data_IF_149313980825
#
_entry.id   IF_149313980825
#
_cell.length_a   1.000
_cell.length_b   1.000
_cell.length_c   1.000
_cell.angle_alpha   90.00
_cell.angle_beta   90.00
_cell.angle_gamma   90.00
#
_symmetry.space_group_name_H-M   'P 1'
#
loop_
_entity.id
_entity.type
_entity.pdbx_description
1 polymer ?
#
# COMPACT_ATOMS: atom_id res chain seq x y z
N UNK A 1 -54.05 -53.19 12.34
CA UNK A 1 -55.05 -52.43 12.76
C UNK A 1 -54.81 -51.15 13.06
N UNK A 2 -54.92 -50.55 11.91
CA UNK A 2 -56.05 -49.39 11.72
C UNK A 2 -56.23 -48.36 12.62
N UNK A 3 -55.32 -46.90 12.51
CA UNK A 3 -56.75 -46.24 11.11
C UNK A 3 -55.50 -45.10 11.25
N UNK A 4 -55.73 -44.26 9.75
CA UNK A 4 -55.26 -43.18 8.93
C UNK A 4 -56.35 -42.05 10.02
N UNK A 5 -54.99 -40.81 10.27
CA UNK A 5 -56.06 -39.79 9.78
C UNK A 5 -55.36 -38.81 9.41
N UNK A 6 -55.70 -37.85 8.20
CA UNK A 6 -55.54 -37.57 7.09
C UNK A 6 -55.81 -35.25 8.36
N UNK A 7 -54.72 -34.66 8.50
CA UNK A 7 -54.62 -33.39 8.90
C UNK A 7 -53.78 -32.79 8.14
N UNK A 8 -54.08 -32.40 6.87
CA UNK A 8 -53.74 -31.01 6.27
C UNK A 8 -53.59 -29.92 6.96
N UNK A 9 -52.61 -29.28 7.37
CA UNK A 9 -52.55 -28.36 7.75
C UNK A 9 -51.22 -27.12 6.94
N UNK A 10 -51.86 -26.39 6.46
CA UNK A 10 -50.91 -25.22 5.80
C UNK A 10 -50.64 -24.45 6.68
N UNK A 11 -49.55 -24.70 7.34
CA UNK A 11 -48.84 -23.24 8.02
C UNK A 11 -47.80 -22.52 7.10
N UNK A 12 -48.43 -21.38 6.61
CA UNK A 12 -47.34 -20.53 6.16
C UNK A 12 -46.52 -19.83 7.29
N UNK A 13 -45.38 -20.64 7.14
CA UNK A 13 -44.36 -19.83 7.53
C UNK A 13 -43.82 -18.17 7.40
N UNK A 14 -44.37 -17.40 7.64
CA UNK A 14 -44.36 -16.31 7.54
C UNK A 14 -42.57 -16.13 7.20
N UNK A 15 -42.56 -15.65 6.15
CA UNK A 15 -41.50 -14.58 5.48
C UNK A 15 -40.69 -13.93 6.83
N UNK A 16 -39.85 -14.41 7.61
CA UNK A 16 -39.18 -13.37 9.01
C UNK A 16 -38.28 -12.78 7.83
N UNK A 17 -38.49 -11.96 7.22
CA UNK A 17 -37.72 -11.00 6.85
C UNK A 17 -37.07 -10.05 7.70
N UNK A 18 -35.82 -10.55 8.48
CA UNK A 18 -35.11 -10.31 9.56
C UNK A 18 -35.15 -8.59 8.62
N UNK A 19 -35.36 -7.56 9.81
CA UNK A 19 -35.07 -6.21 9.38
C UNK A 19 -33.65 -6.12 9.40
N UNK A 20 -33.33 -5.49 8.71
CA UNK A 20 -31.87 -5.07 8.35
C UNK A 20 -31.70 -3.86 9.24
N UNK A 21 -31.54 -3.54 10.23
CA UNK A 21 -31.05 -2.80 11.59
C UNK A 21 -30.06 -1.94 10.64
N UNK A 22 -30.58 -0.73 10.49
CA UNK A 22 -29.97 0.13 8.94
C UNK A 22 -29.35 1.37 9.60
N UNK A 23 -28.51 0.54 11.01
CA UNK A 23 -27.48 1.81 11.41
C UNK A 23 -26.48 1.77 10.97
N UNK A 24 -25.86 2.33 11.07
CA UNK A 24 -24.88 3.46 10.37
C UNK A 24 -23.43 2.37 10.38
N UNK A 25 -23.43 1.71 11.66
CA UNK A 25 -22.26 0.43 12.13
C UNK A 25 -22.27 -0.66 10.72
N UNK A 26 -23.62 -1.11 10.77
CA UNK A 26 -24.31 -2.33 10.14
C UNK A 26 -23.73 -1.85 8.50
N UNK A 27 -24.08 -0.63 7.77
CA UNK A 27 -23.90 -0.37 6.65
C UNK A 27 -22.01 -0.18 6.16
N UNK A 28 -21.43 0.60 7.44
CA UNK A 28 -19.98 0.50 7.32
C UNK A 28 -19.01 -1.44 7.36
N UNK A 29 -19.95 -1.82 8.62
CA UNK A 29 -19.25 -3.36 8.41
C UNK A 29 -19.50 -4.18 6.95
N UNK A 30 -20.59 -3.83 6.58
CA UNK A 30 -21.12 -3.92 5.01
C UNK A 30 -20.21 -3.97 4.07
N UNK A 31 -19.77 -2.42 4.21
CA UNK A 31 -18.51 -1.59 3.03
C UNK A 31 -17.54 -2.19 3.33
N UNK A 32 -17.11 -2.51 4.47
CA UNK A 32 -15.92 -3.05 5.10
C UNK A 32 -16.30 -4.57 4.61
N UNK A 33 -16.80 -5.36 4.36
CA UNK A 33 -16.41 -7.02 4.15
C UNK A 33 -16.67 -6.97 2.64
N UNK A 34 -17.66 -5.42 1.58
CA UNK A 34 -17.74 -5.74 0.28
C UNK A 34 -16.24 -5.39 0.04
N UNK A 35 -15.43 -4.35 0.47
CA UNK A 35 -13.82 -4.38 0.15
C UNK A 35 -13.13 -5.24 0.31
N UNK A 36 -13.24 -6.03 1.57
CA UNK A 36 -12.64 -7.15 1.36
C UNK A 36 -12.64 -8.28 0.66
N UNK A 37 -13.90 -8.56 0.10
CA UNK A 37 -14.16 -9.51 -0.88
C UNK A 37 -13.93 -9.23 -2.03
N UNK A 38 -13.64 -8.14 -2.33
CA UNK A 38 -13.15 -7.37 -3.55
C UNK A 38 -11.74 -7.72 -4.00
N UNK A 39 -10.96 -7.45 -2.46
CA UNK A 39 -9.54 -7.61 -2.06
C UNK A 39 -9.45 -9.10 -2.34
N UNK A 40 -10.15 -9.70 -1.64
CA UNK A 40 -9.89 -11.18 -1.66
C UNK A 40 -10.05 -12.08 -3.60
N UNK A 41 -10.88 -11.34 -4.13
CA UNK A 41 -10.98 -11.65 -5.66
C UNK A 41 -9.98 -11.55 -6.38
N UNK A 42 -9.64 -10.25 -6.36
CA UNK A 42 -7.68 -9.89 -7.00
C UNK A 42 -7.22 -10.74 -6.68
N UNK A 43 -6.74 -10.69 -5.40
CA UNK A 43 -5.74 -11.46 -4.60
C UNK A 43 -5.16 -13.02 -5.45
N UNK A 44 -7.20 -13.90 -5.68
CA UNK A 44 -6.80 -15.05 -6.15
C UNK A 44 -6.92 -15.20 -7.95
N UNK A 45 -6.71 -13.98 -8.43
CA UNK A 45 -6.48 -13.48 -9.86
C UNK A 45 -5.25 -13.37 -9.65
N UNK A 46 -4.17 -12.59 -8.82
CA UNK A 46 -3.12 -12.07 -9.42
C UNK A 46 -2.49 -13.74 -8.71
N UNK A 47 -2.46 -14.26 -7.44
CA UNK A 47 -1.42 -15.13 -7.34
C UNK A 47 -1.72 -16.18 -7.81
N UNK A 48 -0.84 -17.14 -8.09
CA UNK A 48 -1.53 -18.20 -8.95
C UNK A 48 -1.08 -19.58 -7.71
N UNK A 49 -2.52 -19.90 -7.67
CA UNK A 49 -2.84 -21.03 -7.27
C UNK A 49 -3.49 -20.76 -5.28
N UNK A 50 -3.05 -19.44 -5.15
CA UNK A 50 -3.53 -18.89 -3.69
C UNK A 50 -5.15 -19.32 -3.37
N UNK A 51 -6.02 -19.02 -4.82
CA UNK A 51 -7.64 -20.33 -3.92
C UNK A 51 -7.33 -21.36 -3.87
N UNK A 52 -6.37 -21.98 -4.68
CA UNK A 52 -6.33 -23.69 -4.38
C UNK A 52 -5.86 -23.85 -2.73
N UNK A 53 -5.09 -22.97 -2.41
CA UNK A 53 -4.27 -23.04 -0.88
C UNK A 53 -5.10 -22.38 0.01
N UNK A 54 -6.17 -21.37 -0.30
CA UNK A 54 -7.41 -20.84 0.75
C UNK A 54 -8.52 -22.16 1.20
N UNK A 55 -8.71 -22.75 0.02
CA UNK A 55 -10.07 -23.67 0.09
C UNK A 55 -9.28 -25.68 0.15
N UNK A 56 -8.07 -25.29 0.48
CA UNK A 56 -7.62 -26.45 1.16
C UNK A 56 -8.26 -26.95 2.53
N UNK A 57 -8.52 -28.38 2.74
CA UNK A 57 -8.74 -28.98 4.31
C UNK A 57 -7.96 -28.31 5.08
N UNK A 58 -6.56 -28.10 5.26
CA UNK A 58 -5.42 -27.43 5.87
C UNK A 58 -5.79 -26.39 6.11
N UNK A 59 -6.59 -25.22 5.43
CA UNK A 59 -6.63 -23.80 5.85
C UNK A 59 -8.00 -23.92 6.54
N UNK A 60 -8.35 -24.97 6.64
CA UNK A 60 -9.95 -25.31 7.86
C UNK A 60 -9.24 -25.52 9.38
N UNK A 61 -8.59 -26.67 8.68
CA UNK A 61 -8.14 -27.53 10.21
C UNK A 61 -7.13 -27.14 11.36
N UNK A 62 -5.97 -26.22 10.11
CA UNK A 62 -4.84 -25.66 11.20
C UNK A 62 -5.00 -24.03 10.69
N UNK A 63 -5.20 -22.91 11.52
CA UNK A 63 -5.02 -21.66 12.32
C UNK A 63 -3.80 -21.16 11.40
N UNK A 64 -2.45 -21.77 11.75
CA UNK A 64 -1.46 -21.27 11.50
C UNK A 64 -0.91 -21.80 10.17
N UNK A 65 -1.58 -22.07 9.11
CA UNK A 65 -1.58 -22.66 7.77
C UNK A 65 -2.01 -21.70 6.79
N UNK A 66 -2.91 -20.78 7.44
CA UNK A 66 -3.70 -19.32 6.48
C UNK A 66 -2.38 -18.14 7.30
N UNK A 67 -2.41 -18.26 8.25
CA UNK A 67 -1.12 -17.25 8.72
C UNK A 67 -0.21 -17.32 7.77
N UNK A 68 1.11 -18.56 8.04
CA UNK A 68 1.28 -18.70 7.40
C UNK A 68 1.80 -18.31 5.41
N UNK A 69 0.51 -18.35 4.96
CA UNK A 69 0.07 -17.58 3.40
C UNK A 69 0.07 -16.62 3.50
N UNK A 70 -0.23 -15.53 4.47
CA UNK A 70 -0.55 -14.06 4.86
C UNK A 70 0.87 -13.47 4.99
N UNK A 71 1.61 -13.92 5.82
CA UNK A 71 3.01 -13.82 6.03
C UNK A 71 3.79 -14.04 4.46
N UNK A 72 3.69 -15.00 3.88
CA UNK A 72 3.94 -14.95 2.66
C UNK A 72 3.68 -13.90 2.03
N UNK A 73 2.43 -13.70 1.69
CA UNK A 73 2.44 -12.59 0.72
C UNK A 73 2.80 -11.09 1.41
N UNK A 74 2.63 -10.67 2.46
CA UNK A 74 3.43 -9.74 3.08
C UNK A 74 4.85 -9.43 2.96
N UNK A 75 5.59 -10.74 3.06
CA UNK A 75 6.80 -10.59 2.54
C UNK A 75 6.97 -10.39 1.02
N UNK A 76 6.69 -11.19 0.71
CA UNK A 76 6.41 -10.94 -1.21
C UNK A 76 6.12 -9.85 -1.69
N UNK A 77 5.14 -8.91 -0.65
CA UNK A 77 4.93 -7.38 -1.44
C UNK A 77 5.92 -6.37 -0.65
N UNK A 78 6.63 -6.38 0.53
CA UNK A 78 7.60 -5.82 1.30
C UNK A 78 8.71 -5.97 0.36
N UNK A 79 8.98 -7.36 -0.32
CA UNK A 79 10.29 -7.75 -0.91
C UNK A 79 10.21 -7.58 -2.55
N UNK A 80 9.02 -7.11 -3.47
CA UNK A 80 8.56 -6.34 -4.60
C UNK A 80 9.23 -4.80 -4.49
N UNK A 81 8.40 -4.54 -3.53
CA UNK A 81 8.27 -2.91 -2.99
C UNK A 81 10.37 -2.44 -3.08
N UNK A 82 10.94 -3.15 -2.13
CA UNK A 82 12.25 -2.97 -1.94
C UNK A 82 12.62 -3.28 -3.13
N UNK A 83 12.64 -4.74 -3.92
CA UNK A 83 13.62 -4.36 -5.32
C UNK A 83 13.17 -3.21 -5.92
N UNK A 84 12.29 -2.46 -6.16
CA UNK A 84 11.85 -1.58 -6.96
C UNK A 84 12.91 -0.12 -6.39
N UNK A 85 12.60 0.23 -5.05
CA UNK A 85 13.21 1.06 -4.81
C UNK A 85 14.82 0.94 -4.77
N UNK A 86 15.47 -0.43 -4.53
CA UNK A 86 16.76 -0.62 -5.06
C UNK A 86 17.54 -0.55 -5.88
N UNK A 87 16.76 -1.22 -6.75
CA UNK A 87 17.05 -0.82 -8.27
C UNK A 87 16.70 0.61 -9.02
N UNK A 88 15.91 1.00 -8.72
CA UNK A 88 15.79 2.83 -8.90
C UNK A 88 16.67 3.67 -8.28
N UNK A 89 16.98 3.44 -7.20
CA UNK A 89 18.26 3.72 -6.24
C UNK A 89 19.81 4.01 -7.41
N UNK A 90 19.60 2.58 -7.72
CA UNK A 90 20.94 1.90 -8.67
C UNK A 90 21.10 2.96 -9.71
N UNK A 91 19.83 2.81 -10.31
CA UNK A 91 19.90 3.14 -12.05
C UNK A 91 19.98 5.18 -11.78
N UNK A 92 19.43 5.82 -10.94
CA UNK A 92 19.08 6.82 -10.87
C UNK A 92 20.81 7.62 -10.44
N UNK A 93 21.63 7.03 -9.47
CA UNK A 93 22.69 6.77 -9.65
C UNK A 93 23.70 7.06 -10.89
N UNK A 94 23.71 5.69 -11.28
CA UNK A 94 24.17 5.36 -12.74
C UNK A 94 23.61 6.56 -13.96
N UNK A 95 22.63 6.87 -14.26
CA UNK A 95 22.40 8.22 -15.02
C UNK A 95 22.81 9.34 -14.74
N UNK A 96 22.83 9.94 -13.48
CA UNK A 96 23.49 11.06 -12.56
C UNK A 96 25.13 10.61 -13.04
N UNK A 97 25.38 10.03 -12.39
CA UNK A 97 27.04 9.70 -12.63
C UNK A 97 27.67 9.82 -14.54
N UNK A 98 26.73 9.46 -15.43
CA UNK A 98 26.82 9.28 -17.09
C UNK A 98 26.45 10.92 -17.17
N UNK A 99 26.17 11.91 -16.47
CA UNK A 99 25.24 13.41 -17.19
C UNK A 99 27.45 13.98 -17.30
N UNK A 100 27.41 15.04 -18.51
CA UNK A 100 28.28 16.11 -18.54
C UNK A 100 28.95 16.44 -17.40
N UNK A 101 28.04 17.22 -16.61
CA UNK A 101 28.45 17.74 -15.43
C UNK A 101 27.62 16.37 -13.67
N UNK A 102 28.91 15.30 -13.58
CA UNK A 102 28.67 14.74 -12.91
C UNK A 102 28.66 14.85 -11.56
N UNK A 103 27.86 14.60 -10.19
CA UNK A 103 29.01 14.49 -9.03
C UNK A 103 29.89 14.44 -8.90
N UNK A 104 31.02 15.23 -7.74
CA UNK A 104 31.95 14.76 -7.24
C UNK A 104 31.93 14.80 -6.15
N UNK A 105 32.55 13.54 -5.21
CA UNK A 105 32.81 11.69 -5.86
C UNK A 105 31.73 11.37 -6.44
N UNK A 106 31.72 10.35 -7.20
CA UNK A 106 30.16 9.72 -8.32
C UNK A 106 29.48 9.00 -7.04
N UNK A 107 28.23 9.18 -7.46
CA UNK A 107 27.32 8.87 -6.37
C UNK A 107 27.01 7.02 -6.88
N UNK A 108 27.54 6.55 -5.42
CA UNK A 108 27.62 4.75 -5.10
C UNK A 108 26.05 4.59 -5.17
N UNK A 109 25.92 3.58 -6.43
CA UNK A 109 24.69 2.84 -6.21
C UNK A 109 23.95 2.37 -4.95
N UNK A 110 24.93 1.69 -4.60
CA UNK A 110 24.33 1.00 -2.80
C UNK A 110 24.23 1.61 -1.69
N UNK A 111 25.13 2.67 -1.78
CA UNK A 111 24.54 3.87 -0.77
C UNK A 111 24.20 4.81 -0.96
N UNK A 112 23.36 5.20 0.05
CA UNK A 112 22.64 6.87 0.38
C UNK A 112 23.79 7.75 0.72
N UNK A 113 24.64 7.85 1.34
CA UNK A 113 25.56 9.00 1.44
C UNK A 113 26.10 9.84 0.48
N UNK A 114 26.01 11.15 0.40
CA UNK A 114 26.15 12.18 -0.34
C UNK A 114 25.11 11.88 -1.47
N UNK A 115 23.96 12.16 -1.11
CA UNK A 115 23.09 12.23 -1.47
C UNK A 115 21.82 13.11 -1.44
N UNK A 116 20.42 13.76 -1.84
CA UNK A 116 19.42 14.32 -1.51
C UNK A 116 19.96 15.84 -0.92
N UNK A 117 19.38 16.66 -0.28
CA UNK A 117 19.75 17.88 0.09
C UNK A 117 21.67 18.40 0.26
N UNK A 118 21.94 17.22 0.64
CA UNK A 118 24.01 17.52 1.27
C UNK A 118 24.61 17.74 0.02
N UNK A 119 24.24 16.98 -0.90
CA UNK A 119 25.13 17.35 -2.21
C UNK A 119 24.28 18.34 -3.38
N UNK A 120 24.99 19.01 -3.85
CA UNK A 120 24.71 20.12 -4.94
C UNK A 120 23.65 19.64 -5.92
N UNK A 121 24.25 18.59 -6.72
CA UNK A 121 23.94 18.18 -8.03
C UNK A 121 22.00 17.96 -7.67
N UNK A 122 22.27 16.81 -6.49
CA UNK A 122 21.07 15.83 -6.16
C UNK A 122 20.04 17.07 -5.75
N UNK A 123 20.42 18.18 -4.61
CA UNK A 123 19.76 19.09 -3.95
C UNK A 123 19.05 19.86 -5.35
N UNK A 124 19.77 20.26 -6.04
CA UNK A 124 19.74 20.97 -6.90
C UNK A 124 18.04 20.64 -7.93
N UNK A 125 18.03 19.01 -7.83
CA UNK A 125 16.64 18.51 -8.50
C UNK A 125 15.92 18.13 -7.76
N UNK A 126 15.92 18.17 -6.74
CA UNK A 126 14.63 18.15 -5.42
C UNK A 126 14.64 19.67 -5.05
N UNK A 127 15.14 20.39 -5.24
CA UNK A 127 14.47 22.01 -5.19
C UNK A 127 13.66 22.19 -5.81
N UNK A 128 12.44 22.62 -5.12
CA UNK A 128 11.06 23.19 -5.66
C UNK A 128 11.86 24.18 -6.77
N UNK A 129 10.71 23.86 -7.81
CA UNK A 129 11.12 24.93 -9.08
C UNK A 129 11.08 26.82 -8.78
N UNK A 130 10.04 26.74 -7.62
CA UNK A 130 9.98 28.05 -7.30
C UNK A 130 11.61 28.69 -6.54
N UNK A 131 12.43 27.84 -6.11
CA UNK A 131 13.59 28.28 -5.12
C UNK A 131 14.73 27.86 -6.28
N UNK A 132 15.97 28.57 -6.03
CA UNK A 132 16.45 28.94 -6.51
C UNK A 132 17.93 28.13 -5.06
N UNK A 133 18.14 27.25 -5.82
CA UNK A 133 19.45 26.42 -4.70
C UNK A 133 21.03 26.59 -5.06
N UNK A 134 21.19 27.84 -6.36
CA UNK A 134 22.17 28.74 -5.89
C UNK A 134 22.24 29.52 -5.02
N UNK A 135 21.45 29.74 -3.90
CA UNK A 135 20.78 30.46 -3.37
C UNK A 135 21.27 29.75 -1.63
N UNK A 136 22.26 30.59 -1.08
CA UNK A 136 23.46 29.50 0.27
C UNK A 136 21.60 29.89 1.19
N UNK A 137 20.68 30.70 1.38
CA UNK A 137 19.56 30.36 2.10
C UNK A 137 18.77 29.39 2.02
N UNK A 138 18.61 29.12 0.69
CA UNK A 138 17.69 28.10 0.37
C UNK A 138 18.30 26.77 0.86
N UNK A 139 19.69 26.36 0.59
CA UNK A 139 20.63 25.38 0.91
C UNK A 139 20.39 24.91 2.62
N UNK A 140 19.79 26.30 2.75
CA UNK A 140 20.26 26.27 4.76
C UNK A 140 19.10 26.17 5.53
N UNK A 141 17.72 26.01 4.66
CA UNK A 141 16.67 25.25 5.15
C UNK A 141 16.42 24.26 5.19
N UNK A 142 16.03 23.53 6.61
CA UNK A 142 15.49 21.80 6.69
C UNK A 142 14.53 21.36 6.01
N UNK A 143 15.21 20.48 5.35
CA UNK A 143 14.86 19.39 3.42
C UNK A 143 12.96 19.56 4.36
N UNK A 144 12.50 19.48 5.39
CA UNK A 144 11.49 19.30 5.71
C UNK A 144 10.74 20.47 4.96
N UNK A 145 11.26 21.65 4.95
CA UNK A 145 10.55 23.34 4.78
C UNK A 145 10.52 22.80 3.14
N UNK A 146 11.80 22.64 2.38
CA UNK A 146 11.91 22.51 1.53
C UNK A 146 10.76 21.89 0.48
N UNK A 147 9.86 20.72 0.97
CA UNK A 147 9.44 19.65 0.89
C UNK A 147 7.62 20.57 0.54
N UNK A 148 6.89 21.16 1.22
CA UNK A 148 6.37 21.51 1.92
C UNK A 148 5.28 22.55 0.35
N UNK A 149 4.14 22.50 0.29
CA UNK A 149 3.40 23.63 -0.64
C UNK A 149 3.37 24.66 -0.36
N UNK A 150 3.71 24.67 0.81
CA UNK A 150 3.18 26.45 1.62
C UNK A 150 4.89 26.96 1.65
N UNK A 151 5.16 27.30 0.35
CA UNK A 151 6.22 28.45 0.27
C UNK A 151 6.39 29.60 1.31
N UNK A 152 5.14 30.09 0.88
CA UNK A 152 4.42 31.58 1.60
C UNK A 152 5.32 31.75 2.78
N UNK A 153 5.42 30.69 3.90
CA UNK A 153 5.86 30.93 5.07
C UNK A 153 7.44 30.99 5.03
N UNK A 154 8.22 30.69 3.82
CA UNK A 154 9.82 30.78 3.66
C UNK A 154 10.09 32.15 3.46
N UNK A 155 9.23 32.95 3.04
CA UNK A 155 9.33 34.17 2.98
C UNK A 155 8.95 35.30 3.84
N UNK A 156 7.91 34.91 4.41
CA UNK A 156 7.32 35.98 5.84
C UNK A 156 8.10 35.69 7.10
N UNK A 157 9.11 34.78 6.79
CA UNK A 157 10.18 35.48 8.14
C UNK A 157 10.94 36.38 8.28
N UNK A 158 11.25 36.85 7.13
CA UNK A 158 11.65 38.19 7.33
C UNK A 158 11.68 39.51 7.46
#
# INVERSE_FOLDING_TARGET
MVLENDRRGTEESDDEGTAVDDSAETKEIKRTQDRMFTAFNLTCSLVPGFKKAIDAPEATTDPKFVRRICNQLDSGANQGRNDDVSRAKLSIAEWLNARPNPPSPPLQGSQRIGRGFTSDVTGRLLCPIQLDWDNSHVRSFPSELLLRDDYDAIFTGF
#
